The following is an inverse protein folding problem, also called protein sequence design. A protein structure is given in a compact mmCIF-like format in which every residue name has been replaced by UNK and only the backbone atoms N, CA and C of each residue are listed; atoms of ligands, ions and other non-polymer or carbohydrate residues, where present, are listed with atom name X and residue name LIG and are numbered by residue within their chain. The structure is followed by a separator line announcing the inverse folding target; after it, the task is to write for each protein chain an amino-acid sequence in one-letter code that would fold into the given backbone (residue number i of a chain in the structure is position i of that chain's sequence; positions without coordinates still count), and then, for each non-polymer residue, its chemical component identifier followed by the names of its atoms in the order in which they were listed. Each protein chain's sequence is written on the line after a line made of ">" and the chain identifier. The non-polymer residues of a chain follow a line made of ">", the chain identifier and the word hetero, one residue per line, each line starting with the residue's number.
data_IF_660149145468
#
_entry.id   IF_660149145468
#
_cell.length_a   1.000
_cell.length_b   1.000
_cell.length_c   1.000
_cell.angle_alpha   90.00
_cell.angle_beta   90.00
_cell.angle_gamma   90.00
#
_symmetry.space_group_name_H-M   'P 1'
#
loop_
_entity.id
_entity.type
_entity.pdbx_description
1 polymer ?
#
# COMPACT_ATOMS: atom_id res chain seq x y z
N UNK A 1 25.95 -15.77 12.47
CA UNK A 1 25.31 -16.33 12.77
C UNK A 1 25.00 -15.99 11.50
N UNK A 2 23.62 -16.86 10.55
CA UNK A 2 23.15 -16.58 9.32
C UNK A 2 22.12 -14.73 9.36
N UNK A 3 22.81 -13.39 9.41
CA UNK A 3 21.87 -12.41 9.22
C UNK A 3 20.49 -12.72 8.13
N UNK A 4 19.24 -11.77 9.09
CA UNK A 4 18.34 -11.09 8.30
C UNK A 4 18.71 -10.32 6.82
N UNK A 5 19.77 -9.76 7.05
CA UNK A 5 20.69 -8.94 5.78
C UNK A 5 20.90 -10.15 4.74
N UNK A 6 22.12 -11.26 5.37
CA UNK A 6 22.67 -12.08 4.04
C UNK A 6 21.65 -13.05 4.02
N UNK A 7 20.46 -13.54 4.72
CA UNK A 7 19.20 -14.28 3.72
C UNK A 7 17.81 -13.26 2.71
N UNK A 8 17.99 -12.03 3.13
CA UNK A 8 17.73 -11.18 1.40
C UNK A 8 18.64 -10.77 0.55
N UNK A 9 20.15 -10.79 1.02
CA UNK A 9 20.43 -10.48 0.24
C UNK A 9 20.75 -11.95 -0.71
N UNK A 10 20.38 -12.77 -0.61
CA UNK A 10 20.38 -14.28 -1.29
C UNK A 10 19.14 -14.38 -1.80
N UNK A 11 18.47 -13.53 -1.48
CA UNK A 11 16.84 -13.93 -2.43
C UNK A 11 17.28 -13.14 -3.97
N UNK A 12 16.89 -14.53 -5.05
CA UNK A 12 17.17 -13.82 -5.99
C UNK A 12 16.17 -13.02 -6.89
N UNK A 13 15.61 -12.52 -6.73
CA UNK A 13 14.25 -11.66 -7.24
C UNK A 13 14.32 -10.55 -6.75
N UNK A 14 14.13 -9.57 -7.93
CA UNK A 14 14.21 -8.13 -7.23
C UNK A 14 12.58 -7.90 -7.55
N UNK A 15 11.82 -6.86 -6.81
CA UNK A 15 10.39 -6.52 -7.02
C UNK A 15 9.66 -6.71 -5.67
N UNK A 16 8.05 -6.75 -6.50
CA UNK A 16 7.14 -6.66 -4.85
C UNK A 16 7.35 -8.35 -3.81
N UNK A 17 7.76 -8.93 -4.71
CA UNK A 17 8.18 -10.40 -3.25
C UNK A 17 9.61 -9.73 -2.41
N UNK A 18 10.09 -8.92 -3.19
CA UNK A 18 11.41 -8.90 -1.80
C UNK A 18 10.70 -7.84 -1.23
N UNK A 19 10.27 -6.32 -2.08
CA UNK A 19 10.00 -5.46 -0.76
C UNK A 19 8.91 -6.04 -0.06
N UNK A 20 8.29 -7.16 0.01
CA UNK A 20 7.11 -7.67 0.82
C UNK A 20 8.06 -8.35 1.75
N UNK A 21 8.92 -9.08 1.75
CA UNK A 21 10.06 -9.67 2.63
C UNK A 21 10.57 -8.75 3.13
N UNK A 22 11.04 -7.86 2.64
CA UNK A 22 12.09 -6.41 3.59
C UNK A 22 11.65 -5.73 4.27
N UNK A 23 10.38 -5.47 4.22
CA UNK A 23 8.89 -4.97 4.90
C UNK A 23 8.56 -5.80 6.28
N UNK A 24 8.42 -7.68 6.08
CA UNK A 24 7.98 -7.93 7.10
C UNK A 24 9.45 -8.37 7.89
N UNK A 25 10.19 -9.06 7.38
CA UNK A 25 12.05 -8.87 7.94
C UNK A 25 12.15 -7.12 8.50
N UNK A 26 11.44 -5.96 8.53
CA UNK A 26 11.92 -4.83 8.96
C UNK A 26 11.13 -5.10 10.72
N UNK A 27 10.04 -5.56 10.68
CA UNK A 27 9.92 -5.80 11.93
C UNK A 27 10.13 -6.25 13.02
N UNK A 28 10.59 -7.43 12.88
CA UNK A 28 11.91 -8.18 13.25
C UNK A 28 13.13 -7.30 13.63
N UNK A 29 14.11 -6.64 13.11
CA UNK A 29 14.91 -5.70 13.15
C UNK A 29 14.29 -3.98 14.21
N UNK A 30 13.16 -3.82 13.82
CA UNK A 30 12.38 -2.87 14.87
C UNK A 30 12.31 -3.54 16.17
N UNK A 31 12.15 -4.51 16.40
CA UNK A 31 11.43 -5.76 17.99
C UNK A 31 12.40 -6.19 18.38
N UNK A 32 13.72 -6.28 17.30
CA UNK A 32 14.88 -6.91 17.96
C UNK A 32 16.41 -5.79 18.34
N UNK A 33 16.08 -5.31 17.67
CA UNK A 33 17.45 -4.34 17.18
C UNK A 33 18.60 -5.04 16.65
N UNK A 34 18.28 -6.27 16.14
CA UNK A 34 19.70 -6.77 15.56
C UNK A 34 19.14 -7.67 14.25
N UNK A 35 20.37 -8.30 13.70
CA UNK A 35 20.16 -8.30 11.91
C UNK A 35 20.21 -10.35 12.70
N UNK A 36 20.58 -10.52 13.65
CA UNK A 36 20.61 -11.83 14.12
C UNK A 36 20.02 -13.05 15.01
N UNK A 37 18.55 -12.49 14.98
CA UNK A 37 17.63 -12.93 16.22
C UNK A 37 17.52 -14.66 16.28
N UNK A 38 17.15 -14.38 17.80
CA UNK A 38 16.71 -16.13 17.70
C UNK A 38 15.82 -16.57 18.00
N UNK A 39 15.45 -17.94 17.85
CA UNK A 39 14.29 -18.43 17.53
C UNK A 39 12.79 -17.93 18.73
N UNK A 40 13.14 -17.47 19.66
CA UNK A 40 12.06 -16.73 21.05
C UNK A 40 12.07 -15.33 20.21
N UNK A 41 13.31 -14.46 19.86
CA UNK A 41 13.25 -12.96 19.78
C UNK A 41 12.19 -13.19 18.29
N UNK A 42 12.32 -13.95 17.23
CA UNK A 42 11.24 -13.94 16.16
C UNK A 42 10.09 -13.70 16.72
N UNK A 43 9.82 -15.09 17.45
CA UNK A 43 8.52 -15.31 17.64
C UNK A 43 7.85 -14.26 18.67
N UNK A 44 8.30 -13.80 19.31
CA UNK A 44 8.26 -12.04 20.17
C UNK A 44 7.50 -11.31 19.19
N UNK A 45 8.87 -11.24 18.05
CA UNK A 45 8.56 -9.62 17.17
C UNK A 45 7.35 -10.39 16.10
N UNK A 46 7.29 -11.43 15.40
CA UNK A 46 6.27 -11.96 14.54
C UNK A 46 4.78 -11.70 15.41
N UNK A 47 4.78 -11.98 16.46
CA UNK A 47 3.74 -11.78 17.86
C UNK A 47 3.31 -10.29 17.84
N UNK A 48 4.66 -9.68 18.49
CA UNK A 48 4.04 -8.24 18.88
C UNK A 48 3.82 -7.24 17.52
N UNK A 49 4.60 -7.40 16.15
CA UNK A 49 3.80 -7.13 14.81
C UNK A 49 2.65 -7.66 15.04
N UNK A 50 1.86 -8.90 14.31
CA UNK A 50 0.60 -9.23 13.99
C UNK A 50 -0.05 -8.51 15.63
N UNK A 51 -0.10 -8.10 16.66
CA UNK A 51 -0.52 -7.28 17.73
C UNK A 51 -0.91 -6.02 17.40
N UNK A 52 0.24 -5.52 16.51
CA UNK A 52 0.74 -3.83 16.08
C UNK A 52 -0.56 -3.81 14.52
N UNK A 53 -0.45 -5.06 13.73
CA UNK A 53 -0.50 -4.79 12.88
C UNK A 53 -2.47 -5.28 12.38
N UNK A 54 -3.00 -5.81 13.79
CA UNK A 54 -4.01 -7.02 14.01
C UNK A 54 -5.37 -6.04 13.24
N UNK A 55 -5.45 -4.98 13.28
CA UNK A 55 -6.69 -4.11 12.11
C UNK A 55 -6.49 -4.19 10.97
N UNK A 56 -5.69 -4.69 10.48
CA UNK A 56 -5.16 -4.49 8.84
C UNK A 56 -5.38 -5.76 8.51
N UNK A 57 -5.43 -7.02 9.48
CA UNK A 57 -5.51 -8.61 9.01
C UNK A 57 -6.89 -8.35 9.30
N UNK A 58 -7.63 -8.07 9.76
CA UNK A 58 -9.28 -7.65 9.79
C UNK A 58 -10.35 -6.52 8.74
N UNK A 59 -9.04 -5.90 8.42
CA UNK A 59 -9.53 -5.06 7.00
C UNK A 59 -10.33 -6.35 6.14
N UNK A 60 -11.53 -5.82 5.03
CA UNK A 60 -11.86 -6.28 4.13
C UNK A 60 -10.82 -6.48 3.02
N UNK A 61 -10.64 -7.78 2.50
CA UNK A 61 -9.74 -8.40 1.67
C UNK A 61 -10.20 -9.30 0.99
N UNK A 62 -10.25 -9.81 -0.53
CA UNK A 62 -10.91 -10.34 -0.96
C UNK A 62 -10.92 -12.05 -0.80
N UNK A 63 -12.02 -12.73 -0.85
CA UNK A 63 -11.88 -13.96 -0.97
C UNK A 63 -11.04 -14.84 -1.88
N UNK A 64 -9.51 -15.85 -1.31
CA UNK A 64 -8.88 -16.45 -1.84
C UNK A 64 -9.67 -17.31 -3.59
N UNK A 65 -9.12 -17.63 -4.34
CA UNK A 65 -9.85 -18.13 -5.46
C UNK A 65 -9.37 -19.70 -5.40
N UNK A 66 -10.22 -20.20 -5.91
CA UNK A 66 -10.45 -21.73 -5.60
C UNK A 66 -8.99 -22.82 -5.78
N UNK A 67 -8.49 -22.26 -6.75
CA UNK A 67 -6.75 -22.88 -6.79
C UNK A 67 -6.18 -22.68 -5.76
N UNK A 68 -6.08 -21.60 -5.14
CA UNK A 68 -4.82 -21.38 -4.12
C UNK A 68 -5.52 -21.54 -3.09
N UNK A 69 -6.90 -21.84 -2.57
CA UNK A 69 -7.83 -22.36 -1.53
C UNK A 69 -7.36 -24.02 -1.39
N UNK A 70 -7.29 -24.40 -2.58
CA UNK A 70 -6.92 -25.90 -2.19
C UNK A 70 -5.61 -26.21 -2.58
N UNK A 71 -4.52 -25.22 -2.75
CA UNK A 71 -3.14 -26.04 -2.46
C UNK A 71 -3.06 -24.81 -1.15
N UNK A 72 -3.48 -24.09 -0.57
CA UNK A 72 -3.01 -23.66 0.78
C UNK A 72 -3.97 -24.90 1.99
N UNK A 73 -4.33 -25.44 1.40
CA UNK A 73 -5.62 -26.45 2.13
C UNK A 73 -4.52 -27.33 2.49
N UNK A 74 -4.00 -28.28 1.16
CA UNK A 74 -3.16 -29.37 1.49
C UNK A 74 -1.74 -28.86 2.34
N UNK A 75 -1.27 -28.12 2.14
CA UNK A 75 -0.23 -27.50 2.89
C UNK A 75 -0.34 -27.06 4.32
N UNK A 76 -1.21 -26.32 4.76
CA UNK A 76 -1.57 -25.95 6.25
C UNK A 76 -2.04 -27.12 6.89
N UNK A 77 -3.14 -28.36 6.09
CA UNK A 77 -2.74 -29.45 6.60
C UNK A 77 -1.66 -30.55 7.47
N UNK A 78 -0.61 -30.09 6.68
CA UNK A 78 0.21 -30.56 6.70
C UNK A 78 1.21 -29.82 7.83
N UNK A 79 1.38 -28.76 7.56
CA UNK A 79 2.27 -27.88 8.84
C UNK A 79 1.40 -27.69 10.01
N UNK A 80 0.10 -27.37 9.96
CA UNK A 80 -0.32 -27.31 11.10
C UNK A 80 -1.54 -27.93 11.71
N UNK A 81 -2.07 -29.22 10.67
CA UNK A 81 -2.85 -29.48 11.10
C UNK A 81 -4.58 -28.67 10.84
N UNK A 82 -4.47 -27.62 10.39
CA UNK A 82 -5.62 -26.58 10.33
C UNK A 82 -6.39 -26.73 8.20
N UNK A 83 -7.41 -26.34 7.96
CA UNK A 83 -7.61 -25.80 7.26
C UNK A 83 -7.26 -24.67 6.69
N UNK A 84 -7.62 -24.35 5.09
CA UNK A 84 -7.22 -23.13 4.79
C UNK A 84 -8.58 -22.16 5.13
N UNK A 85 -8.62 -21.05 5.69
CA UNK A 85 -9.56 -20.14 5.13
C UNK A 85 -10.15 -19.40 4.46
N UNK A 86 -10.45 -18.00 4.27
CA UNK A 86 -11.52 -17.69 3.02
C UNK A 86 -10.98 -17.03 2.58
N UNK A 87 -10.21 -16.20 3.02
CA UNK A 87 -9.54 -14.86 2.96
C UNK A 87 -7.76 -15.01 2.66
N UNK A 88 -7.55 -14.11 1.80
CA UNK A 88 -6.25 -14.24 2.46
C UNK A 88 -5.85 -13.11 3.69
N UNK A 89 -6.23 -12.60 4.23
CA UNK A 89 -5.75 -12.13 5.30
C UNK A 89 -5.78 -12.79 6.60
N UNK A 90 -6.88 -13.57 6.43
CA UNK A 90 -6.97 -14.57 7.42
C UNK A 90 -6.08 -15.97 7.13
N UNK A 91 -5.72 -16.36 6.05
CA UNK A 91 -4.34 -16.98 5.88
C UNK A 91 -2.81 -16.15 6.62
N UNK A 92 -2.98 -14.84 5.91
CA UNK A 92 -1.62 -14.64 6.75
C UNK A 92 -1.56 -14.47 8.15
N UNK A 93 -3.06 -13.90 8.73
CA UNK A 93 -2.73 -14.35 10.24
C UNK A 93 -2.52 -15.59 11.16
N UNK A 94 -3.03 -16.43 10.01
CA UNK A 94 -3.04 -17.98 10.56
C UNK A 94 -1.50 -18.34 10.62
N UNK A 95 -0.82 -18.43 9.27
CA UNK A 95 0.33 -18.70 9.24
C UNK A 95 1.50 -17.90 10.02
N UNK A 96 1.24 -16.67 10.26
CA UNK A 96 2.29 -16.03 11.49
C UNK A 96 1.88 -16.62 12.91
N UNK A 97 0.87 -16.76 13.14
CA UNK A 97 0.34 -17.17 14.69
C UNK A 97 0.82 -18.95 14.82
N UNK A 98 0.54 -19.82 13.83
CA UNK A 98 1.13 -20.49 13.99
C UNK A 98 2.86 -20.91 13.73
N UNK A 99 3.29 -20.04 12.75
CA UNK A 99 5.02 -20.07 12.96
C UNK A 99 5.28 -19.68 14.22
N UNK A 100 4.91 -18.55 14.99
CA UNK A 100 5.17 -18.25 16.47
C UNK A 100 5.22 -19.54 17.41
N UNK A 101 3.83 -20.32 17.49
CA UNK A 101 4.01 -21.62 18.31
C UNK A 101 5.28 -22.72 17.41
N UNK A 102 5.23 -22.86 16.15
CA UNK A 102 6.76 -23.40 16.01
C UNK A 102 7.95 -22.77 16.49
N UNK A 103 8.23 -21.46 16.60
CA UNK A 103 9.46 -21.28 16.84
C UNK A 103 9.17 -21.28 18.62
N UNK A 104 8.85 -20.94 19.34
CA UNK A 104 8.61 -21.20 20.59
C UNK A 104 8.82 -22.95 20.70
N UNK A 105 8.43 -23.84 20.14
CA UNK A 105 8.25 -25.38 20.37
C UNK A 105 10.08 -25.64 19.91
N UNK A 106 10.53 -24.91 19.42
CA UNK A 106 12.04 -25.59 18.86
C UNK A 106 11.30 -26.65 17.46
N UNK A 107 11.15 -26.33 16.80
CA UNK A 107 9.98 -26.95 15.34
C UNK A 107 10.39 -26.40 14.49
N UNK A 108 10.82 -25.38 14.62
CA UNK A 108 11.50 -24.95 13.42
C UNK A 108 12.99 -24.30 13.71
N UNK A 109 14.05 -24.71 13.32
CA UNK A 109 15.13 -23.56 13.33
C UNK A 109 14.71 -22.17 12.35
N UNK A 110 15.48 -21.21 13.16
CA UNK A 110 15.05 -20.08 11.85
C UNK A 110 16.75 -20.20 11.26
N UNK A 111 17.66 -20.43 11.57
CA UNK A 111 18.91 -20.69 10.90
C UNK A 111 18.84 -21.24 9.52
N UNK A 112 18.67 -22.25 9.91
CA UNK A 112 18.57 -23.67 8.58
C UNK A 112 17.39 -23.05 7.81
N UNK A 113 16.32 -22.14 8.05
CA UNK A 113 15.06 -21.74 7.35
C UNK A 113 15.94 -20.63 6.69
N UNK A 114 16.76 -19.87 7.41
CA UNK A 114 17.19 -18.34 6.17
C UNK A 114 18.52 -18.45 5.99
N UNK A 115 19.13 -19.59 5.88
CA UNK A 115 20.14 -19.84 5.19
C UNK A 115 19.87 -20.94 3.87
N UNK A 116 18.64 -21.59 3.79
CA UNK A 116 18.20 -22.56 2.99
C UNK A 116 17.57 -21.80 1.75
N UNK A 117 18.42 -21.13 1.26
CA UNK A 117 17.48 -20.50 -0.44
C UNK A 117 18.25 -21.49 -1.43
N UNK A 118 17.43 -22.17 -2.32
CA UNK A 118 17.48 -22.81 -3.40
C UNK A 118 17.12 -22.69 -4.95
N UNK A 119 17.70 -22.25 -5.54
CA UNK A 119 17.19 -22.30 -6.98
C UNK A 119 17.23 -23.34 -8.13
N UNK A 120 16.21 -23.53 -8.83
CA UNK A 120 16.55 -24.75 -9.68
C UNK A 120 15.52 -24.34 -10.41
N UNK A 121 15.18 -25.14 -11.93
CA UNK A 121 14.19 -25.39 -12.88
C UNK A 121 12.93 -25.53 -12.76
N UNK A 122 12.54 -25.93 -11.48
CA UNK A 122 11.11 -26.01 -11.17
C UNK A 122 10.60 -25.20 -9.96
N UNK A 123 11.50 -24.21 -9.65
CA UNK A 123 11.39 -23.41 -8.66
C UNK A 123 11.88 -22.85 -7.78
N UNK A 124 11.74 -22.02 -7.24
CA UNK A 124 12.81 -21.26 -5.87
C UNK A 124 12.38 -21.50 -4.59
N UNK A 125 13.05 -22.06 -3.83
CA UNK A 125 12.67 -22.31 -2.68
C UNK A 125 13.19 -22.02 -1.67
N UNK A 126 12.56 -21.53 -0.65
CA UNK A 126 12.72 -20.80 0.16
C UNK A 126 12.63 -20.90 1.97
N UNK A 127 13.50 -21.66 2.65
CA UNK A 127 13.59 -22.11 3.88
C UNK A 127 13.67 -23.78 3.83
N UNK A 128 13.44 -24.74 4.68
CA UNK A 128 13.66 -26.05 4.66
C UNK A 128 12.10 -26.71 4.57
N UNK A 129 12.40 -27.95 4.03
CA UNK A 129 11.23 -29.06 3.87
C UNK A 129 10.27 -29.37 5.25
N UNK A 130 9.31 -28.57 5.32
CA UNK A 130 8.49 -29.03 6.78
C UNK A 130 7.43 -29.41 6.77
N UNK A 131 7.22 -30.69 7.43
CA UNK A 131 6.19 -31.76 7.49
C UNK A 131 5.30 -31.51 8.95
N UNK A 132 5.14 -30.49 9.48
CA UNK A 132 4.59 -30.59 10.42
C UNK A 132 5.35 -30.87 11.88
N UNK A 133 6.27 -31.31 11.32
CA UNK A 133 7.04 -32.18 13.46
C UNK A 133 8.54 -32.13 13.05
N UNK A 134 9.08 -32.24 11.50
CA UNK A 134 10.61 -32.12 11.72
C UNK A 134 10.65 -31.32 10.47
N UNK A 135 12.27 -30.86 10.22
CA UNK A 135 12.27 -30.36 9.51
C UNK A 135 13.83 -30.31 8.87
N UNK A 136 14.12 -30.88 7.35
CA UNK A 136 15.37 -31.10 6.61
C UNK A 136 15.46 -29.81 5.66
N UNK A 137 16.88 -30.01 5.56
CA UNK A 137 17.66 -28.94 4.09
C UNK A 137 16.59 -29.90 2.78
N UNK A 138 16.70 -28.61 1.66
CA UNK A 138 15.69 -29.07 1.17
C UNK A 138 16.45 -30.42 -0.06
N UNK A 139 16.00 -31.66 -0.37
CA UNK A 139 16.40 -32.60 -0.96
C UNK A 139 17.08 -32.12 -2.68
N UNK A 140 17.14 -33.17 -3.24
CA UNK A 140 17.45 -32.48 -4.99
C UNK A 140 16.37 -32.50 -5.84
N UNK A 141 14.80 -32.88 -4.86
CA UNK A 141 13.99 -33.03 -5.24
C UNK A 141 12.84 -32.62 -4.44
N UNK A 142 12.75 -31.49 -4.06
CA UNK A 142 11.71 -30.99 -2.46
C UNK A 142 10.77 -31.34 -3.12
N UNK A 143 9.84 -32.00 -1.76
CA UNK A 143 8.27 -32.29 -2.08
C UNK A 143 7.13 -31.17 -1.62
N UNK A 144 6.60 -30.28 -2.76
CA UNK A 144 5.72 -29.82 -2.81
C UNK A 144 5.09 -29.41 -1.80
N UNK A 145 4.07 -30.45 -1.35
CA UNK A 145 3.16 -30.19 -0.46
C UNK A 145 3.83 -29.82 1.01
N UNK A 146 5.57 -29.86 1.04
CA UNK A 146 6.37 -29.24 2.69
C UNK A 146 6.24 -27.66 2.10
N UNK A 147 5.86 -27.00 0.98
CA UNK A 147 6.11 -25.72 0.53
C UNK A 147 4.71 -25.16 0.33
N UNK A 148 4.38 -23.97 0.71
CA UNK A 148 3.62 -23.05 0.76
C UNK A 148 4.00 -22.38 -0.46
N UNK A 149 3.51 -22.16 -1.89
CA UNK A 149 3.05 -21.61 -3.17
C UNK A 149 3.21 -20.34 -2.39
N UNK A 150 3.95 -19.09 -3.37
CA UNK A 150 3.31 -17.61 -2.82
C UNK A 150 1.82 -17.47 -3.16
N UNK A 151 1.40 -16.85 -2.63
CA UNK A 151 -0.71 -16.23 -3.06
C UNK A 151 0.13 -15.68 -4.18
N UNK A 152 -1.36 -15.89 -4.90
CA UNK A 152 -1.86 -15.42 -6.61
C UNK A 152 -1.83 -14.06 -6.72
N UNK A 153 -2.51 -13.22 -5.81
CA UNK A 153 -2.29 -12.22 -5.29
C UNK A 153 -0.76 -11.20 -5.37
N UNK A 154 0.38 -12.13 -5.19
CA UNK A 154 2.00 -11.73 -5.13
C UNK A 154 2.38 -12.04 -6.50
N UNK A 155 1.98 -13.42 -6.36
CA UNK A 155 2.95 -14.59 -7.26
C UNK A 155 2.47 -13.78 -8.23
N UNK A 156 1.51 -13.67 -8.96
CA UNK A 156 0.86 -13.14 -10.49
C UNK A 156 1.57 -12.05 -10.85
N UNK A 157 1.57 -11.38 -10.20
CA UNK A 157 2.08 -9.46 -10.69
C UNK A 157 3.30 -9.70 -10.71
N UNK A 158 3.93 -10.29 -9.92
CA UNK A 158 5.94 -10.20 -10.12
C UNK A 158 6.24 -11.02 -11.24
N UNK A 159 5.35 -12.04 -12.00
CA UNK A 159 5.03 -13.16 -12.73
C UNK A 159 5.07 -11.97 -14.10
N UNK A 160 3.56 -11.12 -14.42
CA UNK A 160 3.80 -10.33 -15.08
C UNK A 160 4.36 -8.73 -15.51
N UNK A 161 4.95 -8.76 -14.60
CA UNK A 161 5.79 -7.92 -14.53
C UNK A 161 7.02 -8.01 -15.59
N UNK A 162 7.60 -9.20 -15.02
CA UNK A 162 9.15 -9.72 -15.76
C UNK A 162 8.68 -10.21 -16.83
N UNK A 163 7.18 -9.90 -17.61
CA UNK A 163 7.00 -10.48 -18.84
C UNK A 163 6.75 -9.65 -19.90
N UNK A 164 6.67 -8.16 -19.61
CA UNK A 164 6.35 -7.17 -20.41
C UNK A 164 7.16 -6.85 -20.96
N UNK A 165 8.38 -7.02 -21.75
CA UNK A 165 9.54 -6.79 -22.39
C UNK A 165 9.37 -8.00 -23.60
N UNK A 166 8.34 -7.61 -24.70
CA UNK A 166 9.01 -8.25 -26.48
C UNK A 166 9.55 -9.26 -26.81
N UNK A 167 9.59 -10.32 -25.57
CA UNK A 167 10.64 -11.55 -26.24
C UNK A 167 9.48 -12.73 -25.71
N UNK A 168 9.39 -13.81 -26.75
CA UNK A 168 8.72 -15.15 -27.03
C UNK A 168 9.48 -15.76 -25.75
N UNK A 169 8.52 -16.54 -25.32
CA UNK A 169 9.19 -17.64 -23.78
C UNK A 169 10.07 -18.35 -24.23
N UNK A 170 11.29 -17.75 -24.28
CA UNK A 170 12.43 -19.22 -24.40
C UNK A 170 12.57 -19.22 -22.87
N UNK A 171 11.80 -20.22 -22.69
CA UNK A 171 12.30 -20.90 -21.33
C UNK A 171 12.42 -20.58 -20.21
N UNK A 172 11.74 -19.43 -20.01
CA UNK A 172 11.63 -18.45 -18.74
C UNK A 172 11.46 -19.33 -17.33
N UNK A 173 12.27 -19.40 -16.54
CA UNK A 173 12.10 -19.79 -14.79
C UNK A 173 10.38 -19.60 -14.64
N UNK A 174 9.90 -20.81 -14.31
CA UNK A 174 8.28 -20.53 -13.68
C UNK A 174 8.74 -20.22 -12.21
N UNK A 175 8.35 -18.91 -11.89
CA UNK A 175 8.88 -18.60 -10.60
C UNK A 175 7.74 -18.65 -9.40
N UNK A 176 7.39 -20.03 -9.56
CA UNK A 176 7.06 -20.72 -8.90
C UNK A 176 7.85 -20.88 -7.30
N UNK A 177 8.11 -19.60 -6.56
CA UNK A 177 8.52 -19.33 -5.39
C UNK A 177 7.65 -20.04 -4.34
N UNK A 178 8.20 -20.82 -3.75
CA UNK A 178 7.75 -21.66 -2.69
C UNK A 178 8.89 -21.39 -0.78
N UNK A 179 7.69 -21.52 -0.01
CA UNK A 179 7.81 -21.06 1.04
C UNK A 179 7.93 -21.89 2.14
N UNK A 180 8.57 -22.13 3.24
CA UNK A 180 8.50 -22.61 4.43
C UNK A 180 8.04 -22.02 5.21
N UNK A 181 7.27 -22.08 6.65
CA UNK A 181 6.34 -21.46 7.61
C UNK A 181 6.97 -19.99 8.06
N UNK A 182 8.43 -19.86 7.90
CA UNK A 182 8.84 -18.93 8.41
C UNK A 182 8.72 -17.54 7.09
N UNK A 183 9.52 -17.86 5.87
CA UNK A 183 9.32 -17.13 5.09
C UNK A 183 8.00 -16.53 4.70
N UNK A 184 6.94 -17.13 4.92
CA UNK A 184 5.86 -16.91 4.47
C UNK A 184 5.55 -16.07 5.67
N UNK A 185 5.63 -16.30 7.24
CA UNK A 185 5.15 -15.12 7.95
C UNK A 185 5.79 -14.03 7.45
N UNK A 186 7.02 -13.82 7.07
CA UNK A 186 7.94 -12.37 6.81
C UNK A 186 6.86 -11.80 5.59
N UNK A 187 6.70 -12.84 4.79
CA UNK A 187 5.79 -12.36 3.19
C UNK A 187 4.28 -11.88 3.55
N UNK A 188 3.28 -12.60 4.60
CA UNK A 188 2.45 -11.90 5.14
C UNK A 188 2.67 -10.50 6.41
N UNK A 189 3.51 -10.84 7.32
CA UNK A 189 3.87 -9.49 7.76
C UNK A 189 3.97 -7.98 6.67
N UNK A 190 4.88 -7.95 5.78
CA UNK A 190 5.29 -7.53 4.53
C UNK A 190 4.00 -7.08 4.09
N UNK A 191 2.63 -7.94 3.54
CA UNK A 191 1.85 -7.76 3.27
C UNK A 191 1.04 -6.49 4.02
N UNK A 192 0.88 -6.78 5.05
CA UNK A 192 -0.40 -5.83 6.48
C UNK A 192 0.52 -4.63 6.41
N UNK A 193 2.22 -4.61 6.51
CA UNK A 193 2.48 -3.56 6.59
C UNK A 193 2.54 -2.43 5.28
N UNK A 194 2.26 -2.92 4.04
CA UNK A 194 2.19 -2.26 3.32
C UNK A 194 1.00 -1.91 2.34
N UNK A 195 0.04 -2.82 3.31
CA UNK A 195 -1.82 -2.81 2.82
C UNK A 195 -2.38 -1.35 3.04
N UNK A 196 -2.60 -0.93 2.14
CA UNK A 196 -3.35 0.60 1.37
C UNK A 196 -4.59 0.21 1.53
N UNK A 197 -5.51 -0.64 1.62
CA UNK A 197 -6.73 -1.48 1.22
C UNK A 197 -7.31 -1.82 -0.15
N UNK A 198 -8.31 -2.74 0.15
CA UNK A 198 -8.86 -2.87 -0.84
C UNK A 198 -10.06 -2.37 -1.53
N UNK A 199 -10.34 -1.27 -2.37
CA UNK A 199 -11.22 -0.66 -3.05
C UNK A 199 -11.49 -0.83 -4.33
N UNK A 200 -12.79 -1.05 -4.82
CA UNK A 200 -13.26 -1.35 -6.17
C UNK A 200 -13.12 -2.86 -6.63
N UNK A 201 -12.44 -3.69 -5.97
CA UNK A 201 -11.62 -4.99 -6.39
C UNK A 201 -10.55 -4.95 -6.60
N UNK A 202 -9.81 -3.91 -5.78
CA UNK A 202 -8.58 -3.51 -6.03
C UNK A 202 -7.74 -3.80 -4.96
N UNK A 203 -6.40 -4.35 -5.27
CA UNK A 203 -5.39 -4.44 -4.04
C UNK A 203 -4.37 -3.12 -4.14
N UNK A 204 -4.13 -1.97 -2.93
CA UNK A 204 -3.15 -1.35 -3.21
C UNK A 204 -2.10 -1.47 -2.01
N UNK A 205 -0.98 -2.02 -2.37
CA UNK A 205 -0.09 -1.88 -1.44
C UNK A 205 0.98 -0.82 -1.47
N UNK A 206 1.58 -0.30 -0.40
CA UNK A 206 2.57 0.77 -0.25
C UNK A 206 3.92 -0.01 0.18
N UNK A 207 4.95 0.41 -0.76
CA UNK A 207 6.19 -0.38 -0.32
C UNK A 207 7.42 0.70 0.11
N UNK A 208 8.08 0.22 0.56
CA UNK A 208 9.84 0.86 0.60
C UNK A 208 10.87 0.15 -0.03
N UNK A 209 11.07 0.53 -1.50
CA UNK A 209 12.42 -0.50 -2.25
C UNK A 209 13.29 -0.25 -1.23
N UNK A 210 14.43 -0.79 -1.35
CA UNK A 210 15.89 -0.56 -0.64
C UNK A 210 15.64 -0.56 0.93
N UNK A 211 14.62 -0.80 1.68
CA UNK A 211 14.34 -0.72 3.17
C UNK A 211 15.49 -1.04 3.84
N UNK A 212 16.10 -1.82 3.44
CA UNK A 212 17.34 -2.80 4.08
C UNK A 212 18.36 -2.30 4.41
N UNK A 213 18.69 -1.04 3.52
CA UNK A 213 19.66 -0.43 3.95
C UNK A 213 19.58 0.63 4.84
N UNK A 214 18.34 0.69 5.42
CA UNK A 214 18.36 1.42 6.98
C UNK A 214 18.06 0.55 7.95
N UNK A 215 18.59 -0.43 7.58
CA UNK A 215 18.82 -1.26 9.29
C UNK A 215 20.33 -1.15 9.41
N UNK A 216 20.07 -1.86 11.00
CA UNK A 216 19.01 -1.64 11.99
C UNK A 216 18.51 -0.11 12.55
N UNK A 217 18.94 0.65 12.04
CA UNK A 217 18.76 2.02 12.59
C UNK A 217 17.69 2.85 12.49
N UNK A 218 17.77 2.94 11.30
CA UNK A 218 16.63 3.95 11.26
C UNK A 218 15.31 3.62 10.49
N UNK A 219 15.11 2.04 10.18
CA UNK A 219 14.28 1.71 9.69
C UNK A 219 12.97 1.76 10.59
N UNK A 220 12.74 2.02 12.11
CA UNK A 220 11.79 2.41 12.72
C UNK A 220 11.44 3.71 12.48
N UNK A 221 11.33 5.07 11.92
CA UNK A 221 11.35 5.53 11.88
C UNK A 221 10.60 6.16 10.25
N UNK A 222 11.57 5.11 9.29
CA UNK A 222 10.83 5.01 8.08
C UNK A 222 9.49 3.84 8.23
N UNK A 223 9.62 3.20 8.97
CA UNK A 223 8.07 2.22 8.99
C UNK A 223 6.95 2.44 9.66
N UNK A 224 7.24 3.04 10.65
CA UNK A 224 6.28 3.51 11.96
C UNK A 224 6.08 4.71 11.69
N UNK A 225 6.50 5.87 11.73
CA UNK A 225 6.53 7.17 11.16
C UNK A 225 6.05 7.49 10.03
N UNK A 226 6.62 6.85 8.77
CA UNK A 226 6.34 6.48 7.40
C UNK A 226 5.62 5.88 6.81
N UNK A 227 5.59 4.42 6.54
CA UNK A 227 4.73 3.90 5.71
C UNK A 227 3.18 3.63 6.36
N UNK A 228 3.81 3.21 7.98
CA UNK A 228 2.37 2.83 8.45
C UNK A 228 1.45 4.53 8.64
N UNK A 229 1.46 5.58 8.41
CA UNK A 229 0.78 6.43 8.45
C UNK A 229 0.21 6.96 7.13
N UNK A 230 1.03 6.59 6.42
CA UNK A 230 0.62 6.39 4.70
C UNK A 230 -0.34 5.50 4.07
N UNK A 231 -0.15 4.13 4.60
CA UNK A 231 -1.12 3.05 4.22
C UNK A 231 -2.03 3.19 4.87
N UNK A 232 -2.53 3.50 6.32
CA UNK A 232 -3.46 3.70 7.59
C UNK A 232 -4.32 5.09 6.61
N UNK A 233 -3.50 6.19 5.65
CA UNK A 233 -4.49 7.19 4.96
C UNK A 233 -5.19 6.66 3.95
N UNK A 234 -4.56 5.87 3.06
CA UNK A 234 -5.31 4.93 1.94
C UNK A 234 -6.55 4.05 2.43
N UNK A 235 -6.07 3.06 3.83
CA UNK A 235 -7.40 2.15 3.88
C UNK A 235 -8.46 3.20 4.65
N UNK A 236 -8.11 4.05 5.73
CA UNK A 236 -9.47 5.33 6.54
C UNK A 236 -9.55 5.95 5.15
N UNK A 237 -9.24 6.61 4.09
CA UNK A 237 -9.27 7.21 3.07
C UNK A 237 -10.38 6.83 2.15
N UNK A 238 -10.39 5.15 1.82
CA UNK A 238 -10.55 4.05 1.00
C UNK A 238 -10.43 5.05 -0.16
N UNK A 239 -9.10 5.17 -0.50
CA UNK A 239 -8.47 6.02 -1.38
C UNK A 239 -8.56 5.03 -2.97
N UNK A 240 -8.76 5.37 -4.19
CA UNK A 240 -9.03 4.54 -5.09
C UNK A 240 -7.84 5.64 -6.02
N UNK A 241 -7.20 4.83 -6.95
CA UNK A 241 -6.72 5.60 -8.08
C UNK A 241 -7.44 5.79 -9.09
N UNK A 242 -7.39 6.84 -9.55
CA UNK A 242 -7.96 7.59 -10.42
C UNK A 242 -6.99 8.05 -11.83
N UNK A 243 -6.45 8.68 -10.89
CA UNK A 243 -4.90 9.56 -11.56
C UNK A 243 -3.77 9.08 -10.56
N UNK A 244 -2.72 9.70 -10.92
CA UNK A 244 -1.35 10.13 -9.75
C UNK A 244 -2.01 11.17 -9.19
N UNK A 245 -2.01 12.44 -9.78
CA UNK A 245 -1.97 13.87 -9.11
C UNK A 245 -3.73 13.61 -8.09
N UNK A 246 -4.49 13.29 -8.18
CA UNK A 246 -5.96 12.80 -7.23
C UNK A 246 -5.39 11.66 -6.15
N UNK A 247 -4.63 11.14 -6.60
CA UNK A 247 -4.46 9.76 -5.25
C UNK A 247 -3.19 10.45 -4.53
N UNK A 248 -2.39 11.66 -4.80
CA UNK A 248 -1.47 11.62 -3.59
C UNK A 248 -2.12 12.93 -3.21
N UNK A 249 -3.06 13.87 -3.91
CA UNK A 249 -3.49 14.65 -3.11
C UNK A 249 -4.59 14.17 -2.12
N UNK A 250 -5.60 13.61 -2.65
CA UNK A 250 -6.22 12.74 -1.41
C UNK A 250 -5.34 12.33 -0.27
N UNK A 251 -4.33 11.51 -0.53
CA UNK A 251 -3.57 10.55 0.51
C UNK A 251 -2.50 12.05 1.26
N UNK A 252 -2.13 13.09 0.76
CA UNK A 252 -1.53 13.70 1.34
C UNK A 252 -2.67 14.81 2.23
N UNK A 253 -3.79 15.19 1.89
CA UNK A 253 -4.59 16.15 2.35
C UNK A 253 -5.01 14.59 3.62
N UNK A 254 -5.34 13.57 3.69
CA UNK A 254 -5.87 12.22 4.51
C UNK A 254 -4.93 12.39 5.77
N UNK A 255 -3.46 12.20 5.36
CA UNK A 255 -2.59 12.60 6.33
C UNK A 255 -2.65 14.51 7.34
N UNK A 256 -2.50 15.30 6.46
CA UNK A 256 -2.81 16.46 7.00
C UNK A 256 -4.44 16.88 7.49
N UNK A 257 -4.92 15.82 7.23
CA UNK A 257 -6.54 15.85 8.44
C UNK A 257 -6.46 15.62 9.50
N UNK A 258 -5.51 14.06 9.90
CA UNK A 258 -4.93 13.35 10.58
C UNK A 258 -4.21 13.94 11.26
N UNK A 259 -3.33 15.20 11.43
CA UNK A 259 -2.53 15.85 11.81
C UNK A 259 -1.19 14.65 11.65
N UNK A 260 -0.60 14.07 10.74
CA UNK A 260 0.09 13.17 10.58
C UNK A 260 1.31 13.71 9.77
N UNK A 261 2.46 13.66 10.25
CA UNK A 261 3.06 14.25 9.65
C UNK A 261 4.29 12.85 9.24
N UNK A 262 4.90 13.12 8.16
CA UNK A 262 5.99 11.58 7.17
C UNK A 262 7.35 12.33 7.19
N UNK A 263 8.30 11.79 7.88
CA UNK A 263 9.95 11.78 7.54
C UNK A 263 10.32 12.19 5.91
N UNK A 264 11.21 13.00 5.36
CA UNK A 264 11.35 12.85 3.72
C UNK A 264 12.17 11.52 3.87
N UNK A 265 12.43 11.10 4.34
CA UNK A 265 13.48 9.71 4.44
C UNK A 265 12.20 8.41 3.93
N UNK A 266 11.53 8.22 4.25
CA UNK A 266 10.36 7.58 4.16
C UNK A 266 10.19 7.24 2.30
N UNK A 267 10.34 9.00 1.92
CA UNK A 267 10.44 8.78 0.27
C UNK A 267 11.74 8.34 -0.42
N UNK A 268 11.55 8.01 -1.97
CA UNK A 268 9.76 7.54 -2.19
C UNK A 268 9.46 6.67 -1.82
N UNK A 269 8.21 6.35 -2.15
CA UNK A 269 7.29 4.95 -1.68
C UNK A 269 6.81 4.58 -2.86
N UNK A 270 6.50 3.16 -2.98
CA UNK A 270 5.67 2.35 -4.41
C UNK A 270 4.30 1.75 -4.31
N UNK A 271 3.51 2.36 -4.96
CA UNK A 271 2.25 2.46 -4.96
C UNK A 271 1.86 1.03 -6.00
N UNK A 272 1.74 -0.50 -5.71
CA UNK A 272 1.60 -1.36 -6.37
C UNK A 272 -0.39 -1.19 -6.42
N UNK A 273 -0.72 -1.39 -7.82
CA UNK A 273 -2.30 -1.57 -7.47
C UNK A 273 -2.16 -2.84 -8.60
N UNK A 274 -3.59 -4.12 -7.94
CA UNK A 274 -3.42 -5.29 -8.33
C UNK A 274 -4.42 -5.43 -8.30
N UNK A 275 -5.32 -6.13 -9.22
CA UNK A 275 -6.25 -6.33 -9.68
C UNK A 275 -6.45 -8.14 -10.34
N UNK A 276 -8.18 -7.86 -9.64
CA UNK A 276 -8.21 -9.41 -10.80
C UNK A 276 -8.84 -9.00 -12.30
N UNK A 277 -7.64 -9.45 -13.12
CA UNK A 277 -8.46 -8.94 -14.60
C UNK A 277 -8.92 -10.85 -15.02
N UNK A 278 -10.20 -10.99 -15.29
CA UNK A 278 -10.98 -12.24 -15.68
C UNK A 278 -10.32 -13.44 -14.67
N UNK A 279 -9.02 -14.44 -14.41
CA UNK A 279 -9.19 -14.94 -13.81
C UNK A 279 -7.92 -15.25 -12.97
N UNK A 280 -7.16 -13.48 -13.14
CA UNK A 280 -5.61 -13.87 -13.09
C UNK A 280 -5.12 -12.77 -12.70
N UNK A 281 -4.74 -12.22 -11.02
CA UNK A 281 -4.55 -11.00 -10.91
C UNK A 281 -3.23 -10.11 -11.66
N UNK A 282 -2.94 -9.47 -11.59
CA UNK A 282 -2.51 -8.27 -12.82
C UNK A 282 -1.84 -7.09 -12.08
N UNK A 283 -0.65 -6.96 -12.18
CA UNK A 283 -0.20 -5.27 -11.45
C UNK A 283 -0.89 -4.06 -12.69
N UNK A 284 -1.78 -3.51 -12.04
CA UNK A 284 -2.58 -2.84 -13.18
C UNK A 284 -1.52 -1.72 -13.13
N UNK A 285 -0.98 -0.95 -12.07
CA UNK A 285 -0.01 0.07 -12.34
C UNK A 285 1.26 -0.19 -11.02
N UNK A 286 2.17 0.77 -11.20
CA UNK A 286 3.38 0.67 -10.46
C UNK A 286 3.35 2.38 -10.19
N UNK A 287 3.58 2.89 -9.34
CA UNK A 287 3.49 4.17 -9.10
C UNK A 287 4.66 4.33 -8.01
N UNK A 288 5.65 5.56 -8.05
CA UNK A 288 6.36 5.81 -7.06
C UNK A 288 5.95 6.82 -6.70
N UNK A 289 5.46 7.21 -5.62
CA UNK A 289 4.49 8.66 -4.89
C UNK A 289 6.28 9.37 -3.46
N UNK A 290 5.93 10.27 -3.87
CA UNK A 290 6.39 11.43 -2.98
C UNK A 290 5.73 12.72 -2.70
N UNK A 291 5.16 12.52 -1.43
CA UNK A 291 4.09 13.42 -1.07
C UNK A 291 4.95 14.82 -0.56
N UNK A 292 6.26 14.77 -0.21
CA UNK A 292 7.09 15.77 0.59
C UNK A 292 6.56 16.96 0.74
N UNK A 293 6.57 17.56 -0.44
CA UNK A 293 5.83 18.93 -1.37
C UNK A 293 5.00 19.42 -1.26
N UNK A 294 3.33 17.92 -1.23
CA UNK A 294 2.46 18.26 -1.08
C UNK A 294 1.83 18.33 0.20
N UNK A 295 2.52 17.64 0.98
CA UNK A 295 2.49 17.23 2.59
C UNK A 295 2.84 18.64 3.57
N UNK A 296 3.90 19.31 3.15
CA UNK A 296 4.01 20.85 3.42
C UNK A 296 2.80 21.84 3.52
N UNK A 297 2.23 22.02 2.58
CA UNK A 297 1.03 23.13 1.76
C UNK A 297 0.12 22.65 2.34
N UNK A 298 -0.28 21.48 2.46
CA UNK A 298 -1.73 20.79 2.99
C UNK A 298 -1.55 20.61 4.42
N UNK A 299 -0.52 20.38 4.98
CA UNK A 299 -0.77 20.54 6.68
C UNK A 299 -1.09 22.08 7.16
N UNK A 300 -0.24 23.02 6.12
CA UNK A 300 -0.65 24.44 6.83
C UNK A 300 -2.02 24.68 6.68
N UNK A 301 -2.49 24.53 5.45
CA UNK A 301 -3.81 24.80 4.64
C UNK A 301 -4.88 24.26 5.76
N UNK A 302 -4.81 22.99 6.08
CA UNK A 302 -5.63 22.34 7.29
C UNK A 302 -5.53 23.09 8.51
N UNK A 303 -4.12 23.23 8.69
CA UNK A 303 -4.44 24.42 10.21
C UNK A 303 -4.85 25.54 10.00
N UNK A 304 -4.45 26.34 8.73
CA UNK A 304 -5.19 27.38 8.93
C UNK A 304 -7.24 27.27 8.85
N UNK A 305 -7.50 26.30 8.14
CA UNK A 305 -9.23 26.13 8.22
C UNK A 305 -9.35 25.73 9.55
N UNK A 306 -8.49 24.99 10.32
CA UNK A 306 -9.27 24.71 11.73
C UNK A 306 -9.38 25.71 12.61
N UNK A 307 -8.36 26.52 12.32
CA UNK A 307 -8.27 28.00 13.09
C UNK A 307 -9.65 28.78 13.03
N UNK A 308 -9.79 29.11 10.98
CA UNK A 308 -10.99 29.89 10.96
C UNK A 308 -11.89 29.46 11.59
N UNK A 309 -12.49 27.73 11.53
CA UNK A 309 -13.20 27.14 12.07
C UNK A 309 -13.28 27.33 13.59
N UNK A 310 -12.72 26.91 14.18
CA UNK A 310 -12.46 27.51 15.67
C UNK A 310 -12.77 29.04 16.00
N UNK A 311 -12.51 30.36 15.29
CA UNK A 311 -13.18 31.52 14.99
C UNK A 311 -14.38 31.45 14.96
N UNK A 312 -15.60 30.27 14.62
CA UNK A 312 -16.92 30.49 14.56
C UNK A 312 -16.78 30.91 13.44
N UNK A 313 -16.30 30.79 11.97
CA UNK A 313 -16.69 30.69 10.41
C UNK A 313 -15.92 29.06 9.74
N UNK A 314 -17.14 28.55 9.92
CA UNK A 314 -17.03 27.07 9.19
C UNK A 314 -17.35 27.00 8.07
N UNK A 315 -15.88 26.65 7.09
CA UNK A 315 -15.22 26.42 5.93
C UNK A 315 -15.73 25.01 5.32
N UNK A 316 -16.94 24.51 5.40
CA UNK A 316 -17.36 23.11 4.32
C UNK A 316 -18.19 23.56 2.94
N UNK A 317 -18.28 22.67 1.96
CA UNK A 317 -19.05 22.65 0.80
C UNK A 317 -19.83 21.19 0.83
N UNK A 318 -21.23 21.20 1.30
CA UNK A 318 -22.15 20.20 1.47
C UNK A 318 -22.27 19.67 0.05
N UNK A 319 -21.61 18.18 0.03
CA UNK A 319 -21.60 17.40 -1.53
C UNK A 319 -22.70 16.06 -0.92
N UNK A 320 -23.10 15.85 -2.34
CA UNK A 320 -23.80 14.13 -2.28
C UNK A 320 -22.82 12.96 -2.11
N UNK A 321 -23.14 12.22 -1.29
CA UNK A 321 -22.48 10.55 -1.85
C UNK A 321 -23.03 9.43 -1.59
N UNK A 322 -23.43 8.89 -2.57
CA UNK A 322 -24.44 8.27 -3.14
C UNK A 322 -25.86 8.89 -2.37
N UNK A 323 -26.74 7.87 -1.28
CA UNK A 323 -27.51 8.58 -0.68
C UNK A 323 -27.39 9.72 0.74
N UNK A 324 -26.55 9.72 1.25
CA UNK A 324 -25.74 10.51 2.08
C UNK A 324 -25.46 12.04 1.59
N UNK A 325 -25.37 13.38 2.61
CA UNK A 325 -25.12 14.26 2.18
C UNK A 325 -23.75 14.70 3.27
N UNK A 326 -22.55 15.13 2.98
CA UNK A 326 -21.38 14.84 3.56
C UNK A 326 -20.92 16.62 3.47
N UNK A 327 -19.94 16.64 4.77
CA UNK A 327 -19.57 18.01 4.92
C UNK A 327 -17.92 18.13 4.64
N UNK A 328 -17.66 18.56 3.72
CA UNK A 328 -16.05 18.73 3.47
C UNK A 328 -15.48 20.09 3.43
N UNK A 329 -13.95 19.99 3.64
CA UNK A 329 -13.04 21.64 3.05
C UNK A 329 -13.40 21.29 1.65
N UNK A 330 -13.18 23.05 1.27
CA UNK A 330 -13.36 23.31 -0.05
C UNK A 330 -12.89 22.49 -0.85
N UNK A 331 -11.33 22.49 -1.08
CA UNK A 331 -10.31 21.87 -1.54
C UNK A 331 -10.25 20.23 -1.66
N UNK A 332 -10.42 19.59 -0.59
CA UNK A 332 -11.35 18.07 -0.85
C UNK A 332 -12.33 17.76 -1.57
N UNK A 333 -13.12 19.02 -1.41
CA UNK A 333 -14.67 18.57 -2.16
C UNK A 333 -13.97 19.00 -3.64
N UNK A 334 -13.17 20.14 -4.08
CA UNK A 334 -12.81 19.92 -5.37
C UNK A 334 -11.98 18.71 -6.01
N UNK A 335 -11.35 18.14 -5.45
CA UNK A 335 -10.62 16.54 -5.72
C UNK A 335 -11.79 15.66 -5.78
N UNK A 336 -12.87 15.61 -4.86
CA UNK A 336 -14.01 14.64 -5.18
C UNK A 336 -14.63 14.62 -6.54
N UNK A 337 -15.33 15.92 -7.03
CA UNK A 337 -15.68 16.45 -8.49
C UNK A 337 -15.17 16.53 -8.95
N UNK A 338 -13.30 17.19 -8.84
CA UNK A 338 -12.82 16.04 -10.05
C UNK A 338 -12.31 14.52 -10.76
N UNK A 339 -12.48 13.66 -9.13
CA UNK A 339 -12.92 12.25 -9.77
C UNK A 339 -14.17 11.76 -9.97
N UNK A 340 -15.18 11.95 -9.86
CA UNK A 340 -16.36 12.39 -10.40
C UNK A 340 -16.40 12.62 -11.70
N UNK A 341 -15.76 13.52 -11.92
CA UNK A 341 -15.34 14.20 -13.54
C UNK A 341 -15.14 12.89 -14.66
N UNK A 342 -13.76 12.71 -13.95
CA UNK A 342 -13.42 11.43 -14.62
C UNK A 342 -13.66 9.80 -14.41
N UNK A 343 -15.11 10.36 -13.48
CA UNK A 343 -15.52 9.01 -13.71
C UNK A 343 -16.51 8.70 -14.97
N UNK A 344 -17.04 9.97 -15.32
CA UNK A 344 -17.86 9.98 -16.56
C UNK A 344 -17.38 10.23 -17.71
N UNK A 345 -18.14 9.17 -18.92
CA UNK A 345 -17.77 9.45 -20.10
C UNK A 345 -18.07 10.53 -20.62
N UNK A 346 -16.96 11.29 -21.55
CA UNK A 346 -16.72 12.63 -21.85
C UNK A 346 -17.40 12.51 -23.28
N UNK A 347 -18.37 13.62 -22.98
CA UNK A 347 -19.37 13.81 -24.27
C UNK A 347 -19.53 15.86 -24.31
N UNK A 348 -18.50 16.24 -24.32
CA UNK A 348 -18.10 17.65 -25.20
C UNK A 348 -17.10 18.55 -24.13
N UNK A 349 -17.57 20.25 -24.61
CA UNK A 349 -16.02 21.19 -24.52
C UNK A 349 -16.24 21.59 -23.34
N UNK A 350 -16.76 21.16 -22.22
CA UNK A 350 -17.48 21.71 -21.07
C UNK A 350 -16.74 20.73 -19.82
N UNK A 351 -15.37 19.71 -19.71
CA UNK A 351 -15.46 18.51 -19.36
C UNK A 351 -14.23 18.40 -19.19
N UNK A 352 -14.50 17.79 -17.74
CA UNK A 352 -13.13 17.64 -16.49
C UNK A 352 -12.47 18.87 -16.54
N UNK A 353 -13.32 20.29 -16.01
CA UNK A 353 -12.47 21.42 -15.50
C UNK A 353 -12.27 21.27 -14.05
N UNK A 354 -12.91 20.33 -13.17
CA UNK A 354 -12.58 20.58 -11.90
C UNK A 354 -11.36 19.73 -11.83
N UNK A 355 -11.07 18.85 -12.53
CA UNK A 355 -9.86 17.64 -12.69
C UNK A 355 -8.73 18.86 -12.87
N UNK A 356 -8.62 19.18 -13.89
CA UNK A 356 -7.69 20.39 -15.03
C UNK A 356 -7.52 21.26 -13.71
N UNK A 357 -8.36 21.98 -12.81
CA UNK A 357 -8.11 22.71 -11.88
C UNK A 357 -7.07 21.99 -10.79
N UNK A 358 -7.54 21.29 -10.71
CA UNK A 358 -6.75 20.07 -9.40
C UNK A 358 -5.25 19.67 -9.87
N UNK A 359 -5.51 19.29 -11.02
CA UNK A 359 -4.45 19.02 -12.01
C UNK A 359 -3.14 20.87 -11.76
N UNK A 360 -3.51 21.64 -12.21
CA UNK A 360 -3.04 22.53 -11.73
C UNK A 360 -2.40 23.07 -10.80
N UNK A 361 -3.45 23.07 -9.53
CA UNK A 361 -3.24 23.58 -8.13
C UNK A 361 -1.92 22.12 -7.70
N UNK A 362 -1.93 20.95 -7.94
CA UNK A 362 -1.42 20.02 -7.68
C UNK A 362 0.17 20.28 -8.16
N UNK A 363 0.15 20.66 -9.26
CA UNK A 363 1.51 20.68 -10.06
C UNK A 363 1.87 22.28 -9.37
N UNK A 364 1.28 22.86 -9.36
CA UNK A 364 1.93 24.51 -8.62
C UNK A 364 2.45 24.39 -7.10
N UNK A 365 2.02 23.33 -6.37
CA UNK A 365 1.92 23.19 -4.75
C UNK A 365 3.35 22.07 -5.00
N UNK A 366 3.69 20.91 -5.72
CA UNK A 366 4.54 20.03 -5.95
C UNK A 366 6.38 20.97 -6.27
N UNK A 367 5.26 22.11 -7.50
CA UNK A 367 6.60 22.74 -7.77
C UNK A 367 7.72 23.62 -6.35
N UNK A 368 6.62 24.09 -4.82
CA UNK A 368 7.17 24.69 -4.19
C UNK A 368 7.01 26.28 -4.29
N UNK A 369 6.86 26.87 -5.33
CA UNK A 369 6.75 28.20 -5.81
C UNK A 369 5.46 29.02 -5.69
N UNK A 370 5.76 29.68 -4.46
CA UNK A 370 4.35 30.55 -3.81
C UNK A 370 3.70 31.02 -5.24
N UNK A 371 4.48 31.63 -6.47
CA UNK A 371 4.05 32.59 -7.45
C UNK A 371 3.12 31.91 -8.44
N UNK A 372 3.38 30.54 -8.67
CA UNK A 372 2.57 29.63 -9.20
C UNK A 372 1.60 29.30 -8.93
N UNK A 373 1.37 28.76 -7.14
CA UNK A 373 0.64 28.85 -6.15
C UNK A 373 -0.72 29.74 -6.40
N UNK A 374 -0.32 31.01 -6.33
CA UNK A 374 -1.33 32.46 -6.27
C UNK A 374 -1.60 32.51 -8.02
N UNK A 375 -0.69 32.25 -9.34
CA UNK A 375 -0.98 32.43 -10.39
C UNK A 375 -2.06 31.01 -10.60
N UNK A 376 -2.00 29.91 -10.20
CA UNK A 376 -2.70 28.75 -10.62
C UNK A 376 -4.42 29.30 -10.03
N UNK A 377 -3.79 29.55 -8.20
CA UNK A 377 -5.62 30.18 -7.53
C UNK A 377 -6.39 31.17 -8.61
N UNK A 378 -5.56 31.82 -8.97
CA UNK A 378 -6.19 33.42 -9.61
C UNK A 378 -6.55 32.89 -11.19
N UNK A 379 -5.66 31.91 -12.05
CA UNK A 379 -6.87 31.26 -12.90
C UNK A 379 -8.12 29.93 -12.78
N UNK A 380 -7.78 29.53 -11.47
CA UNK A 380 -9.27 28.94 -11.00
C UNK A 380 -10.29 30.22 -10.72
N UNK A 381 -10.17 31.19 -9.98
CA UNK A 381 -11.32 32.05 -9.67
C UNK A 381 -11.39 32.91 -10.39
N UNK A 382 -10.66 33.07 -12.03
CA UNK A 382 -11.62 33.93 -13.30
C UNK A 382 -11.90 33.09 -14.00
N UNK A 383 -11.58 32.18 -13.83
CA UNK A 383 -12.49 30.80 -14.77
C UNK A 383 -13.82 30.79 -13.94
N UNK A 384 -13.44 30.13 -12.50
CA UNK A 384 -14.83 29.81 -11.41
C UNK A 384 -15.67 31.29 -11.59
N UNK A 385 -15.55 32.47 -11.38
CA UNK A 385 -16.52 33.67 -11.75
C UNK A 385 -17.24 33.76 -12.93
N UNK A 386 -16.28 33.15 -14.06
CA UNK A 386 -17.04 33.08 -15.62
C UNK A 386 -17.99 31.94 -15.42
N UNK A 387 -17.39 30.95 -14.51
CA UNK A 387 -18.57 29.69 -14.70
C UNK A 387 -19.91 29.89 -13.78
N UNK A 388 -19.97 30.85 -12.92
CA UNK A 388 -20.54 31.16 -11.79
C UNK A 388 -21.99 32.11 -12.61
N UNK A 389 -21.25 33.47 -13.07
CA UNK A 389 -21.76 34.54 -14.08
C UNK A 389 -22.82 33.96 -15.10
N UNK A 390 -21.33 33.29 -15.64
CA UNK A 390 -22.13 33.20 -17.34
C UNK A 390 -23.20 31.95 -17.51
N UNK A 391 -23.58 31.81 -19.01
CA UNK A 391 -24.04 30.48 -19.06
C UNK A 391 -23.23 29.38 -19.41
N UNK A 392 -22.31 29.09 -18.92
CA UNK A 392 -21.43 28.28 -19.40
C UNK A 392 -21.84 26.93 -18.34
N UNK A 393 -21.69 25.73 -19.15
CA UNK A 393 -22.17 24.17 -18.56
C UNK A 393 -21.30 24.04 -17.37
N UNK A 394 -21.69 23.59 -15.94
CA UNK A 394 -20.80 23.52 -15.30
C UNK A 394 -21.78 22.04 -14.19
N UNK A 395 -21.08 21.72 -13.80
CA UNK A 395 -22.00 20.43 -12.87
C UNK A 395 -22.51 21.01 -11.79
N UNK A 396 -23.71 20.97 -10.56
CA UNK A 396 -24.25 22.23 -9.88
C UNK A 396 -23.41 22.04 -8.52
N UNK A 397 -22.78 19.81 -8.41
CA UNK A 397 -21.51 20.60 -7.18
C UNK A 397 -20.31 21.19 -7.45
N UNK A 398 -19.46 21.36 -8.55
CA UNK A 398 -18.58 22.01 -8.82
C UNK A 398 -18.83 23.60 -8.78
N UNK A 399 -20.33 23.67 -8.98
CA UNK A 399 -20.67 25.42 -8.87
C UNK A 399 -20.62 25.75 -7.35
N UNK A 400 -21.36 24.63 -6.36
CA UNK A 400 -20.99 24.84 -4.79
C UNK A 400 -19.63 25.15 -4.47
N UNK A 401 -18.91 24.12 -4.63
CA UNK A 401 -17.49 24.24 -4.22
C UNK A 401 -16.62 25.50 -4.86
N UNK A 402 -16.74 26.27 -6.07
CA UNK A 402 -16.32 26.99 -6.44
C UNK A 402 -16.95 28.54 -5.71
N UNK A 403 -17.96 28.66 -5.35
CA UNK A 403 -19.01 29.79 -4.49
C UNK A 403 -18.05 29.52 -3.22
N UNK A 404 -17.74 28.30 -2.98
CA UNK A 404 -17.23 27.88 -1.28
C UNK A 404 -15.42 28.58 -1.48
N UNK A 405 -15.19 28.40 -2.82
CA UNK A 405 -13.50 28.82 -3.38
C UNK A 405 -13.09 30.26 -3.67
N UNK A 406 -14.61 30.53 -4.14
CA UNK A 406 -14.27 32.22 -3.90
C UNK A 406 -15.27 33.41 -2.87
N UNK A 407 -15.11 32.53 -1.50
CA UNK A 407 -15.35 33.12 -0.38
C UNK A 407 -14.28 33.96 0.24
N UNK A 408 -13.77 35.35 0.27
CA UNK A 408 -13.14 35.97 1.06
C UNK A 408 -12.23 35.22 1.96
N UNK A 409 -12.64 34.48 3.37
CA UNK A 409 -11.94 33.44 4.27
C UNK A 409 -11.49 32.11 3.92
N UNK A 410 -11.67 31.69 3.13
CA UNK A 410 -11.04 30.26 2.06
C UNK A 410 -9.65 31.23 1.34
N UNK A 411 -9.96 32.03 0.47
CA UNK A 411 -9.27 32.77 -0.33
C UNK A 411 -8.08 33.16 1.00
N UNK A 412 -7.84 33.34 1.99
CA UNK A 412 -7.13 33.62 2.92
C UNK A 412 -5.71 32.75 3.30
N UNK A 413 -7.02 31.24 3.25
CA UNK A 413 -6.13 30.01 3.85
C UNK A 413 -5.64 29.11 2.63
N UNK A 414 -5.64 29.52 1.43
CA UNK A 414 -5.16 28.97 0.30
C UNK A 414 -3.81 29.37 -0.15
N UNK A 415 -3.60 30.67 0.57
CA UNK A 415 -2.10 31.30 0.28
C UNK A 415 -0.99 31.23 1.91
#
# INVERSE_FOLDING_TARGET
>A
MSSLLEAIANYPYEGLTRELLSLGMSWVVINTGTLEPDANELADSLEGALRSLGDRAKAHTSKMGRNDGSSFDKVLKVWFNRSAPETYGELFELVVTETVKLLRKGLLDPRASLTSVRVDKNGTYLGVEFDGQTWKQPGKKPKAEYYAILPAIIKQPEYYERQSGFLIPTTGQKAQIRLDPLWFSFVALGFFTGFAGFVGGRYYLITKPGIEGFWPYEVEDIVVQGLLPITEAGIRGRLSLSTEELYEMKLAMKLAEENRDVPEEAYPVVLHVISLEGQVYTELKTVQLDLSGLSRYLNSYVGRIKALSTGGVPLTVELKEGKATVHKYPLWALVDVAEKELSRRVTGDGEMLAYIFVKDLYRAINSGNKRLIEDSLFRLFRQGRALLEGNARASGELRKVLRAFMWKPHMEVLL
#
